data_IF_886560880073
#
_entry.id   IF_886560880073
#
_cell.length_a   1.000
_cell.length_b   1.000
_cell.length_c   1.000
_cell.angle_alpha   90.00
_cell.angle_beta   90.00
_cell.angle_gamma   90.00
#
_symmetry.space_group_name_H-M   'P 1'
#
loop_
_entity.id
_entity.type
_entity.pdbx_description
1 polymer ?
#
# COMPACT_ATOMS: atom_id res chain seq x y z
N UNK A 1 -89.29 -18.03 40.01
CA UNK A 1 -90.21 -17.80 38.85
C UNK A 1 -89.38 -16.88 37.98
N UNK A 2 -88.69 -17.98 36.93
CA UNK A 2 -87.66 -17.60 36.06
C UNK A 2 -87.45 -16.35 35.16
N UNK A 3 -86.36 -15.42 35.36
CA UNK A 3 -86.08 -15.10 33.73
C UNK A 3 -84.61 -15.18 34.36
N UNK A 4 -83.49 -15.82 33.57
CA UNK A 4 -81.96 -15.51 33.29
C UNK A 4 -82.14 -15.62 31.37
N UNK A 5 -81.12 -14.73 31.46
CA UNK A 5 -80.87 -14.07 29.81
C UNK A 5 -80.78 -13.36 29.18
N UNK A 6 -80.14 -12.44 28.59
CA UNK A 6 -79.28 -12.54 27.74
C UNK A 6 -78.30 -11.62 27.88
N UNK A 7 -76.85 -12.24 28.75
CA UNK A 7 -75.68 -11.00 28.20
C UNK A 7 -75.60 -11.25 26.92
N UNK A 8 -75.16 -10.57 25.99
CA UNK A 8 -75.17 -9.66 24.53
C UNK A 8 -73.32 -10.71 24.13
N UNK A 9 -73.11 -11.70 23.91
CA UNK A 9 -71.88 -12.48 23.70
C UNK A 9 -71.93 -12.28 22.52
N UNK A 10 -71.22 -11.04 22.23
CA UNK A 10 -70.98 -11.02 20.91
C UNK A 10 -70.09 -11.97 20.40
N UNK A 11 -70.80 -13.52 19.79
CA UNK A 11 -70.04 -14.54 19.28
C UNK A 11 -69.86 -14.59 17.85
N UNK A 12 -68.09 -14.27 17.28
CA UNK A 12 -67.88 -13.93 15.96
C UNK A 12 -68.08 -15.77 15.67
N UNK A 13 -69.30 -15.88 15.01
CA UNK A 13 -69.08 -16.98 13.96
C UNK A 13 -68.89 -17.49 12.93
N UNK A 14 -67.06 -17.66 12.87
CA UNK A 14 -66.19 -18.11 11.92
C UNK A 14 -66.70 -18.65 10.71
N UNK A 15 -67.41 -19.07 10.02
CA UNK A 15 -67.69 -19.27 8.66
C UNK A 15 -66.55 -19.89 7.82
N UNK A 16 -66.52 -21.24 7.74
CA UNK A 16 -65.63 -21.83 6.91
C UNK A 16 -64.82 -21.41 5.99
N UNK A 17 -65.70 -20.40 5.51
CA UNK A 17 -65.44 -19.87 4.02
C UNK A 17 -64.30 -18.86 4.08
N UNK A 18 -64.39 -18.36 5.19
CA UNK A 18 -64.03 -16.89 6.00
C UNK A 18 -62.43 -17.71 6.63
N UNK A 19 -62.64 -18.40 7.09
CA UNK A 19 -61.26 -19.44 7.69
C UNK A 19 -60.67 -19.52 6.40
N UNK A 20 -60.98 -20.16 5.26
CA UNK A 20 -60.21 -20.62 3.99
C UNK A 20 -59.75 -19.50 3.66
N UNK A 21 -60.47 -18.40 3.57
CA UNK A 21 -60.15 -16.65 2.49
C UNK A 21 -58.67 -16.50 3.61
N UNK A 22 -59.36 -16.08 5.00
CA UNK A 22 -58.10 -15.29 5.54
C UNK A 22 -56.78 -16.58 5.88
N UNK A 23 -56.73 -17.69 5.47
CA UNK A 23 -55.36 -18.72 5.84
C UNK A 23 -55.16 -18.77 4.27
N UNK A 24 -56.15 -18.07 3.27
CA UNK A 24 -55.43 -17.78 2.14
C UNK A 24 -54.49 -16.75 1.42
N UNK A 25 -55.16 -15.70 2.30
CA UNK A 25 -54.03 -14.25 2.41
C UNK A 25 -52.96 -14.25 3.37
N UNK A 26 -53.33 -15.22 4.41
CA UNK A 26 -52.02 -15.05 5.38
C UNK A 26 -50.99 -16.31 4.69
N UNK A 27 -50.94 -17.39 3.91
CA UNK A 27 -50.37 -18.18 3.05
C UNK A 27 -49.64 -17.16 1.89
N UNK A 28 -50.09 -16.84 1.40
CA UNK A 28 -50.10 -15.42 0.24
C UNK A 28 -48.55 -14.46 1.15
N UNK A 29 -49.32 -13.95 1.49
CA UNK A 29 -48.55 -12.98 2.11
C UNK A 29 -47.39 -13.66 3.16
N UNK A 30 -47.32 -14.79 3.70
CA UNK A 30 -46.03 -15.49 4.17
C UNK A 30 -44.83 -15.66 2.90
N UNK A 31 -45.76 -16.18 1.36
CA UNK A 31 -45.10 -16.60 0.65
C UNK A 31 -44.02 -15.10 0.09
N UNK A 32 -45.00 -14.57 -0.42
CA UNK A 32 -44.41 -12.80 -0.40
C UNK A 32 -43.34 -12.14 0.51
N UNK A 33 -43.48 -12.40 1.84
CA UNK A 33 -42.18 -12.11 2.35
C UNK A 33 -40.97 -13.02 2.53
N UNK A 34 -41.09 -14.07 2.44
CA UNK A 34 -40.16 -15.23 2.19
C UNK A 34 -39.63 -14.60 0.91
N UNK A 35 -40.22 -14.33 -0.13
CA UNK A 35 -39.60 -14.13 -1.32
C UNK A 35 -38.65 -12.56 -0.92
N UNK A 36 -39.53 -12.31 -0.72
CA UNK A 36 -38.58 -10.75 -0.34
C UNK A 36 -37.12 -10.86 0.40
N UNK A 37 -37.43 -11.96 1.14
CA UNK A 37 -36.29 -11.32 2.41
C UNK A 37 -35.11 -12.59 1.43
N UNK A 38 -35.74 -13.59 0.80
CA UNK A 38 -34.79 -14.35 0.09
C UNK A 38 -34.56 -13.65 -0.99
N UNK A 39 -34.90 -12.45 -1.89
CA UNK A 39 -33.72 -11.10 -2.81
C UNK A 39 -33.22 -10.41 -2.15
N UNK A 40 -33.85 -10.03 -0.85
CA UNK A 40 -32.55 -9.13 -0.09
C UNK A 40 -31.76 -10.05 0.56
N UNK A 41 -31.60 -10.83 0.43
CA UNK A 41 -30.22 -11.88 1.35
C UNK A 41 -29.43 -12.01 -0.14
N UNK A 42 -29.76 -12.46 -1.14
CA UNK A 42 -29.03 -13.13 -2.63
C UNK A 42 -28.56 -11.59 -2.65
N UNK A 43 -29.11 -10.52 -2.93
CA UNK A 43 -28.59 -8.71 -3.54
C UNK A 43 -27.43 -8.23 -2.40
N UNK A 44 -27.89 -8.38 -1.09
CA UNK A 44 -26.95 -8.24 0.00
C UNK A 44 -25.44 -9.02 -0.36
N UNK A 45 -25.83 -10.24 -0.07
CA UNK A 45 -24.83 -11.38 -0.46
C UNK A 45 -24.01 -10.79 -2.12
N UNK A 46 -24.47 -10.52 -3.21
CA UNK A 46 -23.97 -10.08 -4.08
C UNK A 46 -23.18 -9.24 -4.10
N UNK A 47 -23.83 -8.09 -3.43
CA UNK A 47 -23.22 -6.35 -3.67
C UNK A 47 -21.57 -6.91 -2.36
N UNK A 48 -21.72 -7.54 -1.54
CA UNK A 48 -20.48 -7.69 -0.48
C UNK A 48 -19.78 -8.72 -1.04
N UNK A 49 -19.97 -9.18 -2.11
CA UNK A 49 -19.25 -10.38 -2.93
C UNK A 49 -18.38 -9.35 -4.17
N UNK A 50 -19.20 -8.96 -4.55
CA UNK A 50 -18.83 -7.90 -5.94
C UNK A 50 -17.81 -6.54 -5.17
N UNK A 51 -18.28 -5.99 -3.80
CA UNK A 51 -17.06 -5.31 -3.67
C UNK A 51 -16.06 -5.88 -2.75
N UNK A 52 -16.14 -7.15 -2.60
CA UNK A 52 -14.96 -7.59 -1.88
C UNK A 52 -14.14 -7.94 -2.74
N UNK A 53 -14.82 -8.17 -4.23
CA UNK A 53 -13.97 -9.12 -5.61
C UNK A 53 -13.05 -7.68 -6.04
N UNK A 54 -13.69 -6.27 -6.29
CA UNK A 54 -13.79 -5.36 -6.92
C UNK A 54 -11.94 -4.69 -5.68
N UNK A 55 -12.05 -4.28 -4.77
CA UNK A 55 -10.96 -4.29 -3.81
C UNK A 55 -9.80 -5.17 -3.82
N UNK A 56 -10.39 -6.63 -3.82
CA UNK A 56 -9.14 -7.50 -4.03
C UNK A 56 -7.95 -7.14 -5.33
N UNK A 57 -8.98 -7.05 -6.26
CA UNK A 57 -8.63 -6.87 -8.05
C UNK A 57 -7.77 -5.45 -7.96
N UNK A 58 -8.46 -3.90 -7.43
CA UNK A 58 -7.52 -2.62 -6.68
C UNK A 58 -6.71 -3.24 -6.41
N UNK A 59 -6.50 -3.78 -5.13
CA UNK A 59 -5.09 -3.73 -4.04
C UNK A 59 -4.54 -4.61 -4.86
N UNK A 60 -4.32 -5.59 -5.70
CA UNK A 60 -3.86 -6.54 -6.69
C UNK A 60 -3.03 -5.48 -7.89
N UNK A 61 -3.91 -4.75 -8.39
CA UNK A 61 -2.92 -3.85 -10.00
C UNK A 61 -2.67 -2.64 -8.97
N UNK A 62 -2.64 -2.58 -7.79
CA UNK A 62 -1.79 -1.42 -7.11
C UNK A 62 -0.35 -2.36 -6.61
N UNK A 63 -0.73 -3.46 -6.32
CA UNK A 63 0.48 -3.99 -5.54
C UNK A 63 1.44 -4.25 -6.78
N UNK A 64 0.75 -4.74 -8.24
CA UNK A 64 1.54 -4.58 -9.33
C UNK A 64 2.26 -3.49 -10.46
N UNK A 65 1.28 -2.60 -9.54
CA UNK A 65 2.22 -1.12 -10.27
C UNK A 65 2.96 -0.63 -9.35
N UNK A 66 3.23 -1.20 -7.97
CA UNK A 66 4.44 -0.99 -7.39
C UNK A 66 5.43 -1.25 -7.44
N UNK A 67 5.18 -2.68 -7.73
CA UNK A 67 6.06 -3.69 -8.19
C UNK A 67 6.92 -3.42 -9.49
N UNK A 68 6.17 -2.87 -10.32
CA UNK A 68 6.72 -2.59 -11.66
C UNK A 68 7.75 -0.71 -11.76
N UNK A 69 7.00 0.10 -10.41
CA UNK A 69 7.96 1.18 -10.30
C UNK A 69 9.28 0.92 -9.64
N UNK A 70 9.01 -0.06 -8.66
CA UNK A 70 10.13 -0.31 -7.93
C UNK A 70 10.84 -1.73 -8.48
N UNK A 71 11.19 -2.07 -10.02
CA UNK A 71 11.63 -2.52 -10.76
C UNK A 71 12.50 -1.47 -11.70
N UNK A 72 11.55 -0.80 -12.40
CA UNK A 72 11.69 0.30 -12.93
C UNK A 72 13.00 1.39 -12.26
N UNK A 73 13.02 1.82 -11.25
CA UNK A 73 13.69 2.39 -10.50
C UNK A 73 15.32 1.26 -10.36
N UNK A 74 15.25 0.33 -9.54
CA UNK A 74 16.39 -0.83 -9.68
C UNK A 74 16.70 -0.99 -10.84
N UNK A 75 16.34 -0.64 -12.30
CA UNK A 75 16.79 -0.56 -13.51
C UNK A 75 17.31 0.68 -14.10
N UNK A 76 17.48 1.72 -13.14
CA UNK A 76 17.39 3.13 -13.61
C UNK A 76 18.77 3.55 -12.97
N UNK A 77 18.95 2.44 -11.59
CA UNK A 77 20.03 2.26 -11.07
C UNK A 77 21.04 1.39 -11.10
N UNK A 78 21.09 0.27 -12.54
CA UNK A 78 21.31 -0.61 -12.65
C UNK A 78 22.33 -0.14 -13.69
N UNK A 79 21.76 0.56 -14.98
CA UNK A 79 21.88 1.53 -15.95
C UNK A 79 22.94 2.45 -15.28
N UNK A 80 23.02 3.18 -14.37
CA UNK A 80 24.04 3.77 -14.12
C UNK A 80 24.58 3.23 -13.60
N UNK A 81 24.67 1.99 -12.54
CA UNK A 81 26.38 1.49 -11.94
C UNK A 81 27.35 1.02 -13.51
N UNK A 82 26.48 0.69 -14.40
CA UNK A 82 27.59 0.17 -15.60
C UNK A 82 28.44 1.47 -16.12
N UNK A 83 27.27 2.58 -16.27
CA UNK A 83 28.13 4.05 -16.97
C UNK A 83 29.11 4.12 -15.25
N UNK A 84 29.02 4.00 -14.11
CA UNK A 84 29.70 4.98 -12.99
C UNK A 84 31.73 3.26 -12.78
N UNK A 85 31.02 2.39 -13.22
CA UNK A 85 32.15 1.14 -13.72
C UNK A 85 33.60 2.01 -13.91
N UNK A 86 33.97 1.64 -13.37
CA UNK A 86 35.90 2.18 -13.21
C UNK A 86 36.08 3.97 -13.36
N UNK A 87 34.90 4.43 -13.13
CA UNK A 87 34.67 6.22 -13.35
C UNK A 87 34.27 7.08 -11.62
N UNK A 88 34.51 6.27 -10.65
CA UNK A 88 34.33 6.36 -9.22
C UNK A 88 35.41 7.80 -8.93
N UNK A 89 36.32 8.04 -9.30
CA UNK A 89 37.33 8.80 -8.87
C UNK A 89 37.34 10.56 -10.15
N UNK A 90 36.32 10.33 -11.12
CA UNK A 90 35.44 11.35 -12.18
C UNK A 90 34.33 12.17 -11.35
N UNK A 91 34.85 13.06 -10.78
CA UNK A 91 33.82 13.53 -9.62
C UNK A 91 33.00 14.62 -10.57
N UNK A 92 33.30 15.09 -11.70
CA UNK A 92 32.59 15.43 -12.66
C UNK A 92 31.31 14.61 -13.27
N UNK A 93 31.87 13.33 -13.58
CA UNK A 93 31.08 12.44 -14.24
C UNK A 93 29.48 11.76 -13.03
N UNK A 94 30.20 11.41 -11.57
CA UNK A 94 29.65 11.49 -10.28
C UNK A 94 28.51 12.36 -10.75
N UNK A 95 29.05 14.04 -10.29
CA UNK A 95 27.62 14.59 -10.27
C UNK A 95 26.38 14.71 -11.36
N UNK A 96 27.41 14.54 -12.36
CA UNK A 96 25.81 14.69 -13.87
C UNK A 96 25.34 13.48 -13.72
N UNK A 97 25.47 12.14 -12.98
CA UNK A 97 25.08 11.49 -12.94
C UNK A 97 24.23 11.14 -11.97
N UNK A 98 24.57 11.65 -10.82
CA UNK A 98 23.19 11.71 -9.75
C UNK A 98 22.31 12.94 -10.12
N UNK A 99 23.02 13.74 -10.42
CA UNK A 99 21.71 14.51 -11.09
C UNK A 99 20.66 14.15 -12.21
N UNK A 100 21.28 13.19 -13.14
CA UNK A 100 20.31 12.61 -14.09
C UNK A 100 19.70 11.90 -13.33
N UNK A 101 20.41 11.10 -12.79
CA UNK A 101 19.09 9.86 -12.14
C UNK A 101 17.89 10.85 -11.23
N UNK A 102 18.39 11.64 -10.67
CA UNK A 102 17.14 12.41 -9.75
C UNK A 102 16.28 13.40 -10.74
N UNK A 103 16.84 14.12 -11.41
CA UNK A 103 15.87 14.80 -12.47
C UNK A 103 15.13 14.59 -13.77
N UNK A 104 15.78 13.07 -14.39
CA UNK A 104 15.04 12.53 -14.82
C UNK A 104 13.87 12.13 -14.90
N UNK A 105 13.55 11.50 -13.68
CA UNK A 105 12.31 10.84 -13.05
C UNK A 105 11.52 11.49 -11.76
N UNK A 106 10.35 11.81 -11.61
CA UNK A 106 10.22 11.91 -10.02
C UNK A 106 10.25 10.43 -9.10
N UNK A 107 10.66 9.44 -9.07
CA UNK A 107 11.30 8.36 -9.09
C UNK A 107 12.03 8.93 -7.43
N UNK A 108 13.23 9.45 -7.23
CA UNK A 108 13.55 9.20 -6.44
C UNK A 108 13.99 11.31 -5.75
N UNK A 109 13.78 10.95 -4.04
CA UNK A 109 13.56 12.41 -3.77
C UNK A 109 15.27 13.07 -3.70
N UNK A 110 15.87 11.83 -3.44
CA UNK A 110 17.71 12.23 -3.78
C UNK A 110 18.81 11.02 -4.06
N UNK A 111 19.41 11.16 -4.77
CA UNK A 111 20.35 9.74 -4.89
C UNK A 111 21.71 10.46 -4.54
N UNK A 112 22.52 9.28 -3.99
CA UNK A 112 23.80 9.12 -3.87
C UNK A 112 24.44 8.04 -4.38
N UNK A 113 25.45 8.13 -4.51
CA UNK A 113 27.08 7.01 -5.17
C UNK A 113 27.89 6.83 -3.42
N UNK A 114 28.00 5.96 -2.97
CA UNK A 114 28.75 5.40 -2.14
C UNK A 114 30.05 4.54 -2.14
N UNK A 115 31.17 4.58 -1.84
CA UNK A 115 32.20 3.71 -2.08
C UNK A 115 32.66 2.52 -0.80
N UNK A 116 33.63 1.72 -0.91
CA UNK A 116 33.58 0.38 -0.59
C UNK A 116 33.17 0.79 1.08
N UNK A 117 34.33 1.87 1.43
CA UNK A 117 34.31 2.67 2.99
C UNK A 117 33.22 3.22 3.30
N UNK A 118 31.95 3.45 3.21
CA UNK A 118 30.63 3.87 3.35
C UNK A 118 30.77 5.63 2.92
N UNK A 119 31.67 6.06 2.29
CA UNK A 119 31.75 7.34 1.89
C UNK A 119 30.88 7.71 0.34
N UNK A 120 30.78 8.76 0.68
CA UNK A 120 29.08 9.57 -0.34
C UNK A 120 30.63 10.02 -1.17
N UNK A 121 30.36 9.83 -2.19
CA UNK A 121 31.30 10.12 -3.48
C UNK A 121 30.39 11.74 -4.00
N UNK A 122 28.93 11.06 -3.94
CA UNK A 122 28.66 12.57 -5.05
C UNK A 122 26.70 12.40 -4.46
N UNK A 123 25.91 13.42 -4.53
CA UNK A 123 24.95 13.17 -3.79
C UNK A 123 23.67 14.47 -4.89
N UNK A 124 22.72 14.17 -5.02
CA UNK A 124 22.06 15.27 -4.81
C UNK A 124 20.42 14.92 -4.88
N UNK A 125 19.76 16.06 -4.41
CA UNK A 125 20.26 17.05 -4.44
C UNK A 125 21.60 17.76 -3.67
N UNK A 126 22.61 18.77 -3.81
CA UNK A 126 23.83 19.16 -3.19
C UNK A 126 23.42 19.79 -1.64
N UNK A 127 22.24 20.74 -1.67
CA UNK A 127 21.52 21.29 -0.43
C UNK A 127 21.72 20.13 0.41
N UNK A 128 21.68 18.57 0.46
CA UNK A 128 21.94 17.29 1.70
C UNK A 128 23.09 17.81 2.20
N UNK A 129 24.27 18.33 2.02
CA UNK A 129 25.19 18.31 1.94
C UNK A 129 25.91 17.03 2.94
N UNK A 130 26.00 16.06 2.77
CA UNK A 130 26.58 14.67 2.91
C UNK A 130 27.68 14.32 2.41
N UNK A 131 28.07 15.01 1.26
CA UNK A 131 29.39 14.70 0.32
C UNK A 131 30.64 14.37 1.50
N UNK A 132 31.45 13.20 1.24
CA UNK A 132 32.29 13.25 1.72
C UNK A 132 32.35 12.99 3.18
N UNK A 133 31.19 12.34 3.39
CA UNK A 133 30.45 11.77 5.05
C UNK A 133 30.37 10.09 4.34
N UNK A 134 31.48 9.73 6.14
CA UNK A 134 31.02 8.37 6.03
C UNK A 134 29.80 7.93 6.91
N UNK A 135 28.44 7.44 6.18
CA UNK A 135 27.46 6.78 6.37
C UNK A 135 27.04 5.48 7.23
N UNK A 136 26.49 5.17 8.05
CA UNK A 136 26.19 4.28 9.34
C UNK A 136 24.82 3.74 8.94
N UNK A 137 23.70 3.93 7.62
CA UNK A 137 22.28 3.89 8.56
C UNK A 137 22.06 2.79 7.56
N UNK A 138 21.06 2.18 8.47
CA UNK A 138 20.42 0.75 7.91
C UNK A 138 20.42 0.12 6.25
N UNK A 139 20.52 0.96 5.36
CA UNK A 139 20.05 1.08 3.93
C UNK A 139 21.80 1.02 3.95
N UNK A 140 22.42 2.27 3.88
CA UNK A 140 23.85 1.89 3.46
C UNK A 140 24.68 0.79 4.19
N UNK A 141 24.01 0.16 5.02
CA UNK A 141 24.77 -1.14 6.02
C UNK A 141 24.65 -2.52 4.93
N UNK A 142 23.26 -2.14 4.71
CA UNK A 142 22.74 -3.70 3.95
C UNK A 142 23.26 -3.44 2.39
N UNK A 143 23.23 -2.01 2.10
CA UNK A 143 24.06 -2.34 0.34
C UNK A 143 25.13 -2.86 0.43
N UNK A 144 26.16 -2.45 1.40
CA UNK A 144 27.42 -2.96 1.42
C UNK A 144 27.43 -4.55 1.67
N UNK A 145 27.10 -4.93 2.37
CA UNK A 145 26.86 -6.35 2.83
C UNK A 145 26.56 -7.28 2.14
N UNK A 146 25.23 -6.60 1.41
CA UNK A 146 24.76 -7.72 0.60
C UNK A 146 25.18 -7.54 -0.79
N UNK A 147 25.96 -6.54 -1.45
CA UNK A 147 26.66 -6.64 -2.67
C UNK A 147 25.51 -6.68 -3.58
N UNK A 148 24.28 -6.54 -3.77
CA UNK A 148 23.32 -7.06 -4.27
C UNK A 148 22.07 -5.77 -4.50
N UNK A 149 21.17 -5.89 -5.47
CA UNK A 149 20.42 -4.88 -5.56
C UNK A 149 19.47 -4.98 -4.32
N UNK A 150 19.23 -3.82 -3.30
CA UNK A 150 18.55 -3.91 -2.49
C UNK A 150 17.19 -2.73 -2.16
N UNK A 151 15.99 -3.22 -1.88
CA UNK A 151 15.35 -2.18 -1.38
C UNK A 151 15.09 -2.13 0.21
N UNK A 152 15.43 -1.18 1.37
CA UNK A 152 15.54 -1.67 2.73
C UNK A 152 14.18 -1.15 3.43
N UNK A 153 14.05 -2.05 4.36
CA UNK A 153 12.88 -1.02 5.26
C UNK A 153 12.71 0.10 5.63
N UNK A 154 11.64 0.56 5.59
CA UNK A 154 11.57 2.24 6.22
C UNK A 154 12.64 2.44 7.30
N UNK A 155 13.32 3.76 7.03
CA UNK A 155 14.29 3.91 8.24
C UNK A 155 13.85 5.94 8.10
N UNK A 156 14.96 6.71 9.17
CA UNK A 156 14.66 7.80 9.21
C UNK A 156 16.36 7.82 8.86
N UNK A 157 17.13 8.60 7.93
CA UNK A 157 18.03 9.25 7.42
C UNK A 157 18.78 10.00 8.21
N UNK A 158 19.73 10.23 7.93
CA UNK A 158 21.09 11.37 8.27
C UNK A 158 20.53 12.63 8.65
N UNK A 159 19.72 12.90 7.49
CA UNK A 159 18.85 13.96 7.23
C UNK A 159 17.55 14.11 7.97
N UNK A 160 17.42 13.41 8.55
CA UNK A 160 15.81 13.44 9.46
C UNK A 160 14.61 13.01 8.25
N UNK A 161 14.72 12.64 7.34
CA UNK A 161 13.75 12.42 6.47
C UNK A 161 13.38 10.75 6.20
N UNK A 162 11.78 10.38 6.84
CA UNK A 162 11.83 8.93 6.81
C UNK A 162 11.15 8.42 5.53
N UNK A 163 12.32 6.96 5.21
CA UNK A 163 12.21 7.42 3.56
C UNK A 163 12.64 5.17 3.51
N UNK A 164 12.72 5.04 2.21
CA UNK A 164 13.22 3.80 1.87
C UNK A 164 14.34 3.81 0.72
N UNK A 165 15.11 2.89 0.89
CA UNK A 165 16.36 3.01 0.36
C UNK A 165 16.56 1.68 -0.99
N UNK A 166 16.69 2.26 -1.93
CA UNK A 166 16.86 1.43 -3.10
C UNK A 166 18.13 1.68 -3.89
N UNK A 167 18.63 0.54 -3.87
CA UNK A 167 20.44 0.53 -4.15
C UNK A 167 21.03 -1.14 -5.17
N UNK A 168 21.64 -0.21 -6.06
CA UNK A 168 22.49 -1.01 -7.01
C UNK A 168 24.05 -1.16 -6.47
N UNK A 169 24.61 -2.25 -6.91
CA UNK A 169 25.86 -2.33 -6.56
C UNK A 169 26.74 -2.01 -8.09
N UNK A 170 27.67 -1.37 -7.78
CA UNK A 170 28.92 -0.92 -8.76
C UNK A 170 30.16 -1.69 -8.51
N UNK A 171 29.86 -2.25 -9.82
CA UNK A 171 31.58 -3.13 -9.98
C UNK A 171 32.57 -2.82 -11.24
N UNK A 172 33.52 -3.20 -10.95
CA UNK A 172 34.95 -2.50 -12.14
C UNK A 172 34.53 -3.58 -13.02
N UNK A 173 35.27 -3.89 -14.16
CA UNK A 173 35.44 -4.63 -15.51
C UNK A 173 35.71 -6.09 -15.17
N UNK A 174 36.74 -6.17 -13.63
CA UNK A 174 37.19 -7.21 -13.25
C UNK A 174 36.67 -7.72 -12.24
N UNK A 175 34.91 -7.10 -11.68
CA UNK A 175 34.60 -7.74 -10.92
C UNK A 175 34.84 -7.29 -9.87
N UNK A 176 35.54 -6.56 -9.31
CA UNK A 176 35.59 -6.08 -8.03
C UNK A 176 34.23 -4.95 -7.59
N UNK A 177 34.13 -5.32 -6.34
CA UNK A 177 33.31 -4.53 -5.68
C UNK A 177 33.96 -3.05 -5.50
N UNK A 178 33.23 -2.10 -5.95
CA UNK A 178 33.54 -0.23 -5.77
C UNK A 178 32.94 0.52 -5.01
N UNK A 179 31.37 0.00 -4.14
CA UNK A 179 30.56 0.57 -3.80
C UNK A 179 29.07 0.13 -4.47
N UNK A 180 28.29 1.70 -4.33
CA UNK A 180 26.73 1.49 -4.92
C UNK A 180 26.63 2.86 -5.46
N UNK A 181 25.59 2.74 -6.52
CA UNK A 181 24.32 3.94 -6.50
C UNK A 181 23.25 3.70 -5.73
N UNK A 182 22.50 4.56 -5.19
CA UNK A 182 21.19 4.54 -4.33
C UNK A 182 20.67 6.11 -4.67
N UNK A 183 19.19 5.41 -4.75
CA UNK A 183 18.07 6.31 -4.71
C UNK A 183 17.23 6.52 -3.35
N UNK A 184 16.41 7.29 -3.22
CA UNK A 184 15.89 7.73 -2.14
C UNK A 184 14.59 7.96 -1.83
N UNK A 185 13.71 6.97 -1.64
CA UNK A 185 11.90 8.28 -1.89
C UNK A 185 11.53 8.08 -0.50
N UNK A 186 11.57 9.29 -0.44
CA UNK A 186 10.78 9.84 0.79
C UNK A 186 9.01 9.82 0.82
N UNK A 187 9.08 9.08 2.25
CA UNK A 187 7.44 7.83 2.49
C UNK A 187 6.53 9.23 2.86
N UNK A 188 6.85 10.57 3.24
CA UNK A 188 6.23 11.83 3.85
C UNK A 188 5.90 13.11 3.19
N UNK A 189 6.65 12.77 1.87
CA UNK A 189 6.66 14.01 0.72
C UNK A 189 6.14 13.23 -0.51
N UNK A 190 5.48 14.26 -1.45
CA UNK A 190 5.46 13.81 -2.50
C UNK A 190 6.21 13.63 -3.55
N UNK A 191 6.32 12.23 -4.09
CA UNK A 191 7.16 11.21 -4.69
C UNK A 191 6.34 10.41 -5.66
N UNK A 192 6.75 10.07 -6.97
CA UNK A 192 6.37 9.11 -7.64
C UNK A 192 5.16 7.88 -7.01
N UNK A 193 6.37 7.43 -6.08
CA UNK A 193 5.42 6.05 -5.28
C UNK A 193 4.21 6.90 -4.28
N UNK A 194 4.51 7.94 -3.64
CA UNK A 194 3.39 8.78 -2.68
C UNK A 194 2.11 8.82 -4.05
N UNK A 195 1.98 9.24 -5.41
CA UNK A 195 0.76 9.71 -6.28
C UNK A 195 0.33 8.09 -6.48
N UNK A 196 1.31 7.35 -6.99
CA UNK A 196 1.00 6.00 -7.31
C UNK A 196 -0.21 5.26 -5.93
N UNK A 197 0.32 5.51 -4.57
CA UNK A 197 -0.24 5.09 -3.61
C UNK A 197 -1.68 6.16 -2.92
N UNK A 198 -1.36 7.34 -3.38
CA UNK A 198 -1.92 8.31 -3.01
C UNK A 198 -3.43 9.10 -3.78
N UNK A 199 -3.28 8.24 -5.16
CA UNK A 199 -4.65 8.47 -5.54
C UNK A 199 -5.89 7.60 -5.18
N UNK A 200 -6.58 7.96 -4.48
CA UNK A 200 -8.05 6.63 -4.37
C UNK A 200 -8.74 7.39 -5.16
N UNK A 201 -9.68 6.54 -6.05
CA UNK A 201 -10.18 7.28 -6.48
C UNK A 201 -11.77 6.64 -5.77
N UNK A 202 -12.34 6.44 -4.88
CA UNK A 202 -13.55 5.75 -4.19
C UNK A 202 -13.74 6.97 -3.53
N UNK A 203 -15.08 7.72 -3.55
CA UNK A 203 -15.37 8.85 -2.66
C UNK A 203 -16.40 8.32 -1.60
N UNK A 204 -16.34 6.80 -1.46
CA UNK A 204 -17.17 5.60 0.07
C UNK A 204 -16.57 6.27 1.26
N UNK A 205 -15.91 6.83 1.17
CA UNK A 205 -14.40 6.94 2.30
C UNK A 205 -13.93 5.77 3.28
N UNK A 206 -13.28 5.10 1.83
CA UNK A 206 -12.49 4.04 1.77
C UNK A 206 -11.02 4.60 1.94
N UNK A 207 -10.24 3.40 2.10
CA UNK A 207 -8.94 4.15 1.79
C UNK A 207 -7.62 2.73 1.49
N UNK A 208 -6.69 3.11 1.51
CA UNK A 208 -5.62 2.40 1.16
C UNK A 208 -4.52 2.86 2.66
N UNK A 209 -3.70 1.88 2.77
CA UNK A 209 -2.55 2.06 3.37
C UNK A 209 -1.73 0.27 3.33
N UNK A 210 -0.29 0.57 3.09
CA UNK A 210 0.70 -0.32 3.18
C UNK A 210 1.32 -0.52 4.21
N UNK A 211 1.93 -1.46 4.35
CA UNK A 211 2.82 -1.95 5.67
C UNK A 211 4.14 -3.12 4.98
N UNK A 212 4.73 -2.83 5.64
CA UNK A 212 6.04 -3.61 5.27
C UNK A 212 6.03 -4.96 6.27
N UNK A 213 7.02 -6.23 5.85
CA UNK A 213 6.72 -7.12 6.68
C UNK A 213 6.72 -7.17 8.24
N UNK A 214 7.43 -6.10 9.20
CA UNK A 214 7.56 -5.61 10.53
C UNK A 214 5.91 -5.12 11.01
N UNK A 215 5.05 -4.99 9.97
CA UNK A 215 3.48 -4.36 10.29
C UNK A 215 3.98 -2.75 10.53
N UNK A 216 4.77 -1.89 9.81
CA UNK A 216 4.90 -0.82 10.10
C UNK A 216 4.49 0.05 8.90
N UNK A 217 3.69 1.25 8.76
CA UNK A 217 2.81 1.92 7.86
C UNK A 217 4.00 2.25 6.93
N UNK A 218 4.34 2.41 5.60
CA UNK A 218 4.77 2.55 4.68
C UNK A 218 3.79 3.66 4.26
N UNK A 219 2.76 3.30 3.76
CA UNK A 219 1.60 4.63 2.85
C UNK A 219 0.02 4.92 3.93
N UNK A 220 -0.07 5.52 4.44
CA UNK A 220 -1.80 6.02 4.81
C UNK A 220 -1.99 7.23 4.88
N UNK A 221 -3.14 7.25 4.13
CA UNK A 221 -4.08 9.22 3.91
C UNK A 221 -3.10 10.08 5.16
N UNK A 222 -3.40 9.43 6.58
CA UNK A 222 -3.05 10.63 7.53
C UNK A 222 -1.41 10.23 7.60
N UNK A 223 -0.64 11.28 7.46
CA UNK A 223 0.88 11.05 7.59
C UNK A 223 1.37 11.14 8.51
N UNK A 224 0.55 11.22 9.94
CA UNK A 224 1.07 11.12 11.26
C UNK A 224 0.74 9.46 12.16
N UNK A 225 0.71 8.77 10.66
CA UNK A 225 0.64 7.10 10.57
C UNK A 225 1.95 6.62 10.49
N UNK A 226 2.60 7.30 9.10
CA UNK A 226 3.48 6.92 8.46
C UNK A 226 5.05 6.43 9.66
N UNK A 227 5.17 5.22 9.45
CA UNK A 227 6.25 4.34 9.99
C UNK A 227 5.75 3.76 11.40
N UNK A 228 4.79 4.46 11.94
CA UNK A 228 4.37 3.33 12.84
C UNK A 228 3.91 2.32 12.77
N UNK A 229 4.16 1.76 13.68
CA UNK A 229 3.67 -0.36 13.61
C UNK A 229 2.31 -0.49 14.36
N UNK A 230 1.78 -1.35 13.37
CA UNK A 230 -0.13 -0.93 13.42
C UNK A 230 -0.22 -2.48 14.14
N UNK A 231 -0.17 -2.48 16.03
CA UNK A 231 -0.73 -4.16 16.14
C UNK A 231 -2.08 -3.93 16.39
N UNK A 232 -2.54 -5.24 16.82
CA UNK A 232 -4.02 -5.72 16.58
C UNK A 232 -4.99 -5.59 15.32
N UNK A 233 -4.27 -5.33 14.46
CA UNK A 233 -5.12 -5.35 12.93
C UNK A 233 -5.14 -6.69 12.64
N UNK A 234 -6.20 -7.42 12.83
CA UNK A 234 -6.47 -9.06 12.25
C UNK A 234 -6.50 -8.99 10.68
N UNK A 235 -6.75 -7.99 9.58
CA UNK A 235 -6.36 -7.48 8.26
C UNK A 235 -4.86 -7.56 7.73
N UNK A 236 -4.17 -7.04 8.48
CA UNK A 236 -2.33 -7.25 8.35
C UNK A 236 -1.99 -8.57 9.17
N UNK A 237 -2.86 -9.17 10.35
CA UNK A 237 -1.96 -10.31 11.34
C UNK A 237 -2.19 -11.51 9.88
N UNK A 238 -3.28 -11.05 8.86
CA UNK A 238 -3.57 -12.17 7.76
C UNK A 238 -2.38 -11.92 6.62
N UNK A 239 -1.80 -10.95 6.42
CA UNK A 239 -1.04 -10.94 5.49
C UNK A 239 0.42 -10.88 5.49
N UNK A 240 1.18 -11.09 6.85
CA UNK A 240 2.21 -11.15 7.33
C UNK A 240 2.59 -12.28 8.46
#
# INVERSE_FOLDING_TARGET
MFKVAVLDKNNFSVDLRKLILMLSIVSGLVIVVSAFYAAYSVQRQQLIQASLANNYVYADKLAKTTDDFLGSAQQQLMFSAAVLSGKLHDKPTLASEVDRIRLQTDSFNSVLIVDVTTEVLATSPEALQITGLKLSTPGVLESIRKRAPVISNPYVSTAGNLLIFISHPIFSENGDYLGFVAGTVYLKKKSALHRLLGEHYHKDGSYIYVVDQNRRLIYHPNAARLGKTVDNNPLIDRLV
#
